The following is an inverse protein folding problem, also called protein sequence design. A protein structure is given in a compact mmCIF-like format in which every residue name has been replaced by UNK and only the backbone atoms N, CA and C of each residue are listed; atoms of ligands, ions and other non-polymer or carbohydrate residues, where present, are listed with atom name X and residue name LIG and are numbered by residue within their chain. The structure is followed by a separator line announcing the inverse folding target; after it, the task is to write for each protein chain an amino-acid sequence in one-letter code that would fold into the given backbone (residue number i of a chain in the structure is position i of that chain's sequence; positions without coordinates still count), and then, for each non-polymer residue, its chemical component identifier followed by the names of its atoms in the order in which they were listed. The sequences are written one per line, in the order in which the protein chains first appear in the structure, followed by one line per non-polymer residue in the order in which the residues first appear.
data_IF_376027436054
#
_entry.id   IF_376027436054
#
_cell.length_a   1.000
_cell.length_b   1.000
_cell.length_c   1.000
_cell.angle_alpha   90.00
_cell.angle_beta   90.00
_cell.angle_gamma   90.00
#
_symmetry.space_group_name_H-M   'P 1'
#
loop_
_entity.id
_entity.type
_entity.pdbx_description
1 polymer ?
#
# COMPACT_ATOMS: atom_id res chain seq x y z
N UNK A 1 -11.79 -15.23 35.76
CA UNK A 1 -11.29 -15.67 34.64
C UNK A 1 -11.53 -14.90 33.70
N UNK A 2 -10.46 -14.02 33.47
CA UNK A 2 -10.61 -12.66 32.57
C UNK A 2 -9.46 -13.24 31.34
N UNK A 3 -10.63 -13.11 30.32
CA UNK A 3 -10.06 -13.74 28.61
C UNK A 3 -9.28 -12.66 28.41
N UNK A 4 -7.86 -12.48 27.79
CA UNK A 4 -7.17 -11.60 27.39
C UNK A 4 -7.20 -12.13 25.87
N UNK A 5 -7.96 -11.17 25.04
CA UNK A 5 -8.03 -10.78 23.64
C UNK A 5 -6.74 -10.28 23.56
N UNK A 6 -5.65 -10.97 23.11
CA UNK A 6 -4.78 -10.79 22.25
C UNK A 6 -5.07 -10.05 20.85
N UNK A 7 -5.53 -9.12 20.97
CA UNK A 7 -5.58 -8.34 19.40
C UNK A 7 -3.89 -8.16 19.29
N UNK A 8 -3.46 -8.99 18.01
CA UNK A 8 -2.49 -8.68 17.49
C UNK A 8 -2.78 -7.31 16.55
N UNK A 9 -2.70 -5.87 17.14
CA UNK A 9 -2.30 -5.14 16.37
C UNK A 9 -1.44 -5.14 15.64
N UNK A 10 -1.35 -5.23 14.35
CA UNK A 10 0.23 -5.34 13.55
C UNK A 10 1.01 -3.81 13.96
N UNK A 11 2.03 -3.75 14.34
CA UNK A 11 2.63 -2.43 15.20
C UNK A 11 2.98 -1.53 14.26
N UNK A 12 2.54 0.02 13.96
CA UNK A 12 2.76 1.03 13.34
C UNK A 12 3.63 0.60 11.80
N UNK A 13 4.92 0.25 12.49
CA UNK A 13 6.44 0.17 12.24
C UNK A 13 6.24 -1.03 10.84
N UNK A 14 5.38 -2.65 11.25
CA UNK A 14 4.87 -3.09 10.26
C UNK A 14 4.17 -3.06 9.24
N UNK A 15 3.39 -2.47 9.34
CA UNK A 15 2.15 -1.71 8.65
C UNK A 15 3.29 -0.72 7.83
N UNK A 16 3.75 -0.20 7.77
CA UNK A 16 4.27 0.81 7.36
C UNK A 16 5.41 0.07 6.33
N UNK A 17 6.20 -1.16 6.60
CA UNK A 17 6.85 -1.51 5.71
C UNK A 17 6.04 -2.81 4.34
N UNK A 18 5.01 -3.55 5.11
CA UNK A 18 3.91 -3.60 4.04
C UNK A 18 3.54 -2.78 3.26
N UNK A 19 3.29 -1.50 3.35
CA UNK A 19 2.67 -0.61 2.97
C UNK A 19 4.35 0.02 1.83
N UNK A 20 5.14 0.04 2.14
CA UNK A 20 6.65 0.53 1.57
C UNK A 20 6.58 -0.56 0.34
N UNK A 21 6.42 -2.00 0.87
CA UNK A 21 6.99 -2.68 -0.51
C UNK A 21 6.08 -2.66 -1.79
N UNK A 22 4.56 -2.12 -1.41
CA UNK A 22 3.37 -1.79 -2.31
C UNK A 22 3.89 -0.64 -2.92
N UNK A 23 4.49 0.57 -2.88
CA UNK A 23 4.95 1.48 -2.72
C UNK A 23 5.55 1.37 -4.03
N UNK A 24 7.05 0.40 -3.74
CA UNK A 24 8.22 -0.13 -4.41
C UNK A 24 7.79 -0.70 -5.97
N UNK A 25 6.93 -1.53 -5.52
CA UNK A 25 6.05 -2.05 -6.51
C UNK A 25 5.96 -1.34 -7.43
N UNK A 26 4.43 -1.04 -7.35
CA UNK A 26 3.83 -0.31 -8.33
C UNK A 26 4.79 0.95 -8.67
N UNK A 27 5.62 1.70 -8.23
CA UNK A 27 6.87 2.06 -8.77
C UNK A 27 7.38 1.61 -9.75
N UNK A 28 8.18 0.59 -10.00
CA UNK A 28 8.48 -0.28 -10.34
C UNK A 28 7.58 -0.95 -12.01
N UNK A 29 6.17 -1.07 -11.72
CA UNK A 29 5.66 -1.40 -12.46
C UNK A 29 5.33 -0.26 -13.27
N UNK A 30 4.98 1.08 -12.84
CA UNK A 30 4.90 2.69 -13.60
C UNK A 30 5.89 2.85 -14.64
N UNK A 31 7.32 2.53 -14.31
CA UNK A 31 8.78 2.68 -15.04
C UNK A 31 8.23 2.25 -16.42
N UNK A 32 7.74 0.79 -16.39
CA UNK A 32 7.49 0.02 -17.24
C UNK A 32 6.20 0.13 -18.17
N UNK A 33 5.43 0.74 -17.52
CA UNK A 33 3.95 1.21 -17.88
C UNK A 33 3.74 1.99 -19.13
N UNK A 34 3.19 1.61 -20.18
CA UNK A 34 2.44 1.96 -20.85
C UNK A 34 1.27 3.96 -20.41
N UNK A 35 0.90 4.46 -21.13
CA UNK A 35 -0.24 5.56 -20.50
C UNK A 35 -1.22 5.10 -20.51
N UNK A 36 -2.20 4.05 -20.67
CA UNK A 36 -3.29 3.54 -20.53
C UNK A 36 -3.15 2.73 -19.33
N UNK A 37 -1.87 2.21 -18.66
CA UNK A 37 -1.58 1.49 -17.40
C UNK A 37 -1.22 2.10 -16.64
N UNK A 38 -0.73 3.65 -16.67
CA UNK A 38 0.05 4.55 -15.82
C UNK A 38 -1.03 5.06 -14.51
N UNK A 39 -2.21 5.12 -15.32
CA UNK A 39 -3.14 6.53 -14.64
C UNK A 39 -3.55 4.94 -13.30
N UNK A 40 -3.95 3.79 -13.97
CA UNK A 40 -4.25 2.85 -12.71
C UNK A 40 -3.71 2.65 -11.74
N UNK A 41 -2.57 2.55 -12.02
CA UNK A 41 -1.18 2.81 -11.16
C UNK A 41 -1.16 3.86 -10.32
N UNK A 42 -0.95 5.09 -10.95
CA UNK A 42 -0.92 6.04 -9.88
C UNK A 42 -1.82 6.42 -8.86
N UNK A 43 -3.13 5.65 -9.30
CA UNK A 43 -4.26 5.79 -8.31
C UNK A 43 -3.93 4.65 -6.96
N UNK A 44 -2.95 3.62 -7.32
CA UNK A 44 -2.85 2.42 -6.79
C UNK A 44 -1.76 3.08 -5.79
N UNK A 45 -0.83 3.69 -6.41
CA UNK A 45 0.17 4.43 -5.84
C UNK A 45 -0.23 5.77 -4.23
N UNK A 46 -1.25 6.58 -5.40
CA UNK A 46 -1.45 7.51 -4.18
C UNK A 46 -2.03 6.94 -2.84
N UNK A 47 -3.16 5.56 -3.15
CA UNK A 47 -3.64 5.08 -2.21
C UNK A 47 -2.80 4.70 -0.80
N UNK A 48 -1.79 4.11 -1.31
CA UNK A 48 -0.65 3.33 -0.20
C UNK A 48 -0.12 4.86 0.14
N UNK A 49 0.57 5.25 -0.52
CA UNK A 49 1.27 6.69 0.19
C UNK A 49 0.27 7.79 1.37
N UNK A 50 -1.50 7.93 0.96
CA UNK A 50 -1.89 8.04 1.29
C UNK A 50 -2.26 7.88 2.99
N UNK A 51 -2.05 6.31 2.72
CA UNK A 51 -1.81 5.25 4.05
C UNK A 51 -0.58 5.22 4.82
N UNK A 52 -0.02 5.71 4.53
CA UNK A 52 1.81 5.83 4.86
C UNK A 52 1.51 7.12 5.94
N UNK A 53 1.31 7.96 5.05
CA UNK A 53 0.87 9.53 5.55
C UNK A 53 -0.11 9.52 7.04
N UNK A 54 -1.16 9.04 6.15
CA UNK A 54 -2.08 8.67 7.51
C UNK A 54 -1.71 8.19 8.84
N UNK A 55 -0.95 7.19 9.20
CA UNK A 55 -0.30 6.45 9.86
C UNK A 55 0.64 7.12 10.40
N UNK A 56 1.60 8.04 10.00
CA UNK A 56 2.96 8.14 10.52
C UNK A 56 2.90 9.68 9.33
N UNK A 57 2.67 10.57 10.33
CA UNK A 57 2.86 12.05 9.50
C UNK A 57 4.28 12.63 9.28
N UNK A 58 4.98 12.58 8.63
CA UNK A 58 6.67 12.90 8.58
C UNK A 58 7.42 12.13 8.01
N UNK A 59 6.43 10.71 7.71
CA UNK A 59 7.38 9.67 7.11
C UNK A 59 8.40 9.79 6.27
N UNK A 60 9.46 9.87 6.60
CA UNK A 60 10.83 9.76 5.28
C UNK A 60 10.86 8.58 4.01
N UNK A 61 10.12 9.02 3.45
CA UNK A 61 9.54 7.61 2.15
C UNK A 61 10.61 7.42 1.62
N UNK A 62 11.67 8.51 1.73
CA UNK A 62 12.84 8.23 0.73
C UNK A 62 13.70 7.72 1.14
N UNK A 63 14.47 8.27 2.49
CA UNK A 63 15.04 6.81 3.62
C UNK A 63 14.36 5.67 3.23
N UNK A 64 13.16 5.47 3.87
CA UNK A 64 12.68 4.11 3.88
C UNK A 64 13.00 3.37 2.47
N UNK A 65 12.34 3.27 1.40
CA UNK A 65 12.78 3.13 0.30
C UNK A 65 14.04 3.09 0.19
N UNK A 66 15.17 3.30 0.07
CA UNK A 66 16.30 3.55 0.14
C UNK A 66 16.84 2.54 0.61
N UNK A 67 16.59 2.28 1.85
CA UNK A 67 16.79 1.33 3.13
C UNK A 67 15.47 -0.37 2.43
N UNK A 68 14.57 0.34 1.94
CA UNK A 68 14.11 -1.10 1.39
C UNK A 68 14.71 -2.02 0.54
N UNK A 69 15.39 -0.97 -0.67
CA UNK A 69 15.81 -1.62 -1.84
C UNK A 69 17.22 -1.67 -1.82
N UNK A 70 17.66 -1.75 -0.26
CA UNK A 70 19.10 -2.41 0.00
C UNK A 70 18.75 -3.30 0.88
N UNK A 71 17.77 -4.26 1.39
CA UNK A 71 17.15 -5.07 1.70
C UNK A 71 16.53 -5.97 1.04
N UNK A 72 16.15 -5.67 -0.12
CA UNK A 72 14.86 -6.76 -1.32
C UNK A 72 15.90 -6.54 -2.70
N UNK A 73 15.93 -8.02 -3.04
CA UNK A 73 15.75 -7.43 -4.69
C UNK A 73 14.44 -7.33 -5.34
N UNK A 74 14.68 -6.64 -6.69
CA UNK A 74 13.41 -6.06 -7.23
C UNK A 74 12.23 -6.70 -7.64
N UNK A 75 12.88 -8.34 -7.46
CA UNK A 75 11.31 -9.57 -7.47
C UNK A 75 10.83 -9.59 -6.53
N UNK A 76 11.45 -9.51 -5.33
CA UNK A 76 10.77 -9.13 -4.15
C UNK A 76 9.31 -8.31 -4.30
N UNK A 77 9.73 -7.14 -4.85
CA UNK A 77 8.74 -5.77 -5.01
C UNK A 77 7.69 -6.42 -6.35
N UNK A 78 8.26 -7.22 -7.09
CA UNK A 78 7.76 -7.54 -8.19
C UNK A 78 6.44 -8.62 -7.70
N UNK A 79 6.86 -9.31 -6.79
CA UNK A 79 6.27 -10.40 -5.74
C UNK A 79 4.79 -9.81 -5.53
N UNK A 80 4.87 -8.62 -4.81
CA UNK A 80 4.32 -8.03 -3.53
C UNK A 80 3.00 -7.31 -5.01
N UNK A 81 3.20 -7.13 -6.08
CA UNK A 81 1.86 -6.43 -7.11
C UNK A 81 0.45 -6.88 -6.95
N UNK A 82 0.76 -8.25 -6.89
CA UNK A 82 -0.74 -9.14 -6.85
C UNK A 82 -1.62 -8.93 -5.49
N UNK A 83 -0.65 -9.12 -4.31
CA UNK A 83 -1.34 -8.72 -3.23
C UNK A 83 -1.64 -6.71 -2.93
N UNK A 84 -0.89 -5.92 -3.16
CA UNK A 84 -1.19 -4.60 -2.91
C UNK A 84 -2.47 -4.15 -4.00
N UNK A 85 -2.57 -4.95 -5.57
CA UNK A 85 -3.51 -4.76 -6.20
C UNK A 85 -4.78 -5.37 -5.56
N UNK A 86 -5.08 -6.27 -5.09
CA UNK A 86 -5.91 -7.17 -4.10
C UNK A 86 -7.04 -6.20 -3.07
N UNK A 87 -5.50 -5.46 -2.02
CA UNK A 87 -6.05 -4.31 -1.36
C UNK A 87 -6.30 -3.38 -1.74
N UNK A 88 -5.93 -3.01 -2.67
CA UNK A 88 -6.22 -1.62 -3.14
C UNK A 88 -7.65 -2.04 -3.76
N UNK A 89 -7.80 -3.03 -4.59
CA UNK A 89 -9.65 -3.51 -4.92
C UNK A 89 -10.28 -3.12 -4.07
N UNK A 90 -9.99 -4.10 -2.58
CA UNK A 90 -11.10 -4.30 -1.53
C UNK A 90 -11.56 -3.07 -0.96
N UNK A 91 -10.58 -2.22 -0.99
CA UNK A 91 -11.00 -0.84 -0.36
C UNK A 91 -12.00 0.35 -1.47
N UNK A 92 -11.54 0.31 -2.45
CA UNK A 92 -12.61 0.95 -3.58
C UNK A 92 -13.39 0.17 -3.72
N UNK A 93 -14.15 -1.05 -3.82
CA UNK A 93 -15.32 -1.96 -2.92
C UNK A 93 -16.03 -1.45 -2.10
N UNK A 94 -15.34 -1.23 -1.04
CA UNK A 94 -15.90 -0.67 0.26
C UNK A 94 -16.48 0.90 0.05
N UNK A 95 -15.46 1.86 -1.01
CA UNK A 95 -15.98 3.12 -1.08
C UNK A 95 -16.94 3.08 -2.19
N UNK A 96 -17.30 2.11 -3.03
CA UNK A 96 -18.29 1.99 -3.93
C UNK A 96 -19.61 1.73 -3.26
N UNK A 97 -19.13 0.66 -1.79
CA UNK A 97 -20.38 0.17 -1.42
C UNK A 97 -20.81 1.86 -0.41
N UNK A 98 -19.99 2.41 0.50
CA UNK A 98 -20.06 3.84 0.53
C UNK A 98 -20.84 4.63 0.30
N UNK A 99 -20.16 4.88 -1.21
CA UNK A 99 -20.61 5.99 -1.98
C UNK A 99 -22.08 5.49 -2.31
N UNK A 100 -22.55 4.91 -2.78
CA UNK A 100 -24.17 3.89 -3.03
C UNK A 100 -25.10 4.02 -1.87
N UNK A 101 -24.43 4.08 -0.39
CA UNK A 101 -25.31 4.33 0.37
C UNK A 101 -26.03 5.64 0.74
N UNK A 102 -24.85 6.67 0.28
CA UNK A 102 -25.13 8.56 0.43
C UNK A 102 -25.57 8.39 -1.07
N UNK A 103 -26.62 7.81 -1.69
CA UNK A 103 -27.13 8.35 -3.01
C UNK A 103 -26.47 8.19 -3.84
N UNK A 104 -25.28 7.91 -4.30
CA UNK A 104 -24.27 7.81 -5.61
C UNK A 104 -24.76 6.78 -6.36
#
# INVERSE_FOLDING_TARGET
MILALALAAALPADANEADLKCVAAIAIALSDASDDKAKPLSYQLSYFLGKIAGRTPGYDLGANLHRASAAYAADVFKGELGRCADEFRAKMMEVDRASKSLGG
#
